data_IF_494402066168
#
_entry.id   IF_494402066168
#
_cell.length_a   1.000
_cell.length_b   1.000
_cell.length_c   1.000
_cell.angle_alpha   90.00
_cell.angle_beta   90.00
_cell.angle_gamma   90.00
#
_symmetry.space_group_name_H-M   'P 1'
#
loop_
_entity.id
_entity.type
_entity.pdbx_description
1 polymer ?
#
# COMPACT_ATOMS: atom_id res chain seq x y z
N UNK A 1 0.58 -16.68 -18.54
CA UNK A 1 -0.90 -17.35 -17.74
C UNK A 1 -1.69 -16.25 -17.74
N UNK A 2 -0.73 -15.44 -16.52
CA UNK A 2 -1.54 -14.11 -15.95
C UNK A 2 -2.01 -13.27 -17.47
N UNK A 3 -1.10 -13.06 -18.19
CA UNK A 3 -1.44 -11.81 -19.20
C UNK A 3 -2.08 -12.29 -20.41
N UNK A 4 -2.22 -13.30 -20.46
CA UNK A 4 -2.80 -14.20 -21.31
C UNK A 4 -4.36 -14.58 -21.20
N UNK A 5 -5.05 -14.69 -19.99
CA UNK A 5 -6.01 -15.01 -19.17
C UNK A 5 -6.94 -13.21 -19.12
N UNK A 6 -5.71 -12.33 -18.74
CA UNK A 6 -6.04 -11.06 -19.59
C UNK A 6 -7.10 -10.11 -20.83
N UNK A 7 -5.82 -10.86 -21.87
CA UNK A 7 -6.17 -10.71 -22.81
C UNK A 7 -7.52 -11.69 -23.40
N UNK A 8 -7.56 -12.54 -23.06
CA UNK A 8 -8.76 -13.49 -23.19
C UNK A 8 -10.00 -12.50 -22.82
N UNK A 9 -9.53 -12.49 -21.72
CA UNK A 9 -10.73 -11.87 -21.10
C UNK A 9 -11.42 -11.02 -21.34
N UNK A 10 -10.70 -9.56 -22.04
CA UNK A 10 -10.48 -8.55 -22.82
C UNK A 10 -11.59 -8.94 -24.08
N UNK A 11 -10.83 -9.83 -24.78
CA UNK A 11 -11.63 -10.34 -25.82
C UNK A 11 -12.91 -10.55 -25.93
N UNK A 12 -13.63 -11.47 -24.86
CA UNK A 12 -14.46 -11.75 -24.64
C UNK A 12 -15.58 -10.75 -24.47
N UNK A 13 -15.37 -9.89 -23.13
CA UNK A 13 -15.90 -8.47 -22.79
C UNK A 13 -16.17 -7.66 -23.96
N UNK A 14 -15.65 -7.68 -24.83
CA UNK A 14 -15.43 -6.75 -25.97
C UNK A 14 -16.51 -7.45 -27.14
N UNK A 15 -16.37 -8.71 -27.14
CA UNK A 15 -17.02 -9.44 -28.05
C UNK A 15 -18.85 -9.59 -27.74
N UNK A 16 -18.95 -9.70 -26.71
CA UNK A 16 -20.19 -9.61 -26.04
C UNK A 16 -20.78 -7.66 -25.86
N UNK A 17 -19.99 -6.69 -25.59
CA UNK A 17 -20.34 -5.15 -25.77
C UNK A 17 -19.58 -4.72 -27.09
N UNK A 18 -19.94 -5.08 -28.33
CA UNK A 18 -19.34 -4.13 -29.13
C UNK A 18 -19.64 -2.99 -29.09
N UNK A 19 -20.62 -2.30 -28.60
CA UNK A 19 -20.44 -0.86 -28.40
C UNK A 19 -19.54 -0.22 -27.70
N UNK A 20 -18.90 -0.74 -26.62
CA UNK A 20 -17.74 -0.25 -26.07
C UNK A 20 -16.38 -0.14 -26.90
N UNK A 21 -16.48 -1.06 -27.93
CA UNK A 21 -15.57 -0.52 -29.58
C UNK A 21 -15.94 0.69 -29.82
N UNK A 22 -17.21 1.33 -30.35
CA UNK A 22 -17.39 2.71 -31.05
C UNK A 22 -16.77 3.61 -29.87
N UNK A 23 -17.49 3.51 -28.91
CA UNK A 23 -17.59 3.96 -27.92
C UNK A 23 -16.29 4.74 -27.10
N UNK A 24 -14.90 4.09 -27.01
CA UNK A 24 -13.65 3.51 -26.35
C UNK A 24 -12.58 3.57 -27.23
N UNK A 25 -13.06 2.58 -28.11
CA UNK A 25 -12.09 2.29 -29.46
C UNK A 25 -10.67 1.36 -28.63
N UNK A 26 -9.41 1.41 -29.31
CA UNK A 26 -8.62 0.31 -29.36
C UNK A 26 -7.98 1.14 -28.10
N UNK A 27 -7.74 2.40 -27.70
CA UNK A 27 -7.48 3.00 -26.54
C UNK A 27 -8.12 2.33 -25.05
N UNK A 28 -8.95 2.10 -25.09
CA UNK A 28 -10.47 1.60 -24.34
C UNK A 28 -10.23 0.13 -24.18
N UNK A 29 -9.94 -0.41 -25.01
CA UNK A 29 -9.54 -2.31 -24.68
C UNK A 29 -8.01 -2.22 -24.21
N UNK A 30 -7.48 -1.60 -24.75
CA UNK A 30 -6.32 -1.47 -23.81
C UNK A 30 -6.15 -1.37 -22.34
N UNK A 31 -6.95 -0.39 -22.22
CA UNK A 31 -7.12 -0.22 -20.53
C UNK A 31 -7.93 -0.97 -19.65
N UNK A 32 -8.83 -1.36 -20.35
CA UNK A 32 -9.73 -2.58 -20.09
C UNK A 32 -8.88 -4.12 -19.81
N UNK A 33 -7.76 -4.14 -20.36
CA UNK A 33 -7.12 -5.67 -20.85
C UNK A 33 -5.97 -4.86 -19.46
N UNK A 34 -6.13 -3.61 -19.24
CA UNK A 34 -5.14 -3.53 -17.96
C UNK A 34 -5.62 -4.08 -16.75
N UNK A 35 -6.54 -3.56 -16.58
CA UNK A 35 -7.85 -3.32 -15.17
C UNK A 35 -7.97 -5.05 -15.31
N UNK A 36 -8.05 -6.15 -16.26
CA UNK A 36 -8.25 -7.51 -16.13
C UNK A 36 -6.24 -7.61 -15.60
N UNK A 37 -5.83 -7.21 -16.10
CA UNK A 37 -3.97 -7.66 -15.26
C UNK A 37 -4.17 -7.26 -14.06
N UNK A 38 -5.05 -6.08 -13.35
CA UNK A 38 -4.61 -5.26 -12.10
C UNK A 38 -5.84 -6.58 -11.21
N UNK A 39 -7.24 -7.21 -11.79
CA UNK A 39 -7.66 -8.04 -11.24
C UNK A 39 -7.28 -9.34 -10.90
N UNK A 40 -6.43 -9.83 -11.76
CA UNK A 40 -5.67 -10.94 -11.39
C UNK A 40 -4.47 -11.03 -10.71
N UNK A 41 -3.54 -10.04 -10.57
CA UNK A 41 -2.53 -9.53 -9.42
C UNK A 41 -3.08 -9.72 -8.39
N UNK A 42 -4.44 -8.81 -8.09
CA UNK A 42 -4.71 -8.87 -6.78
C UNK A 42 -5.47 -10.36 -6.24
N UNK A 43 -6.03 -10.65 -7.07
CA UNK A 43 -6.92 -12.02 -7.14
C UNK A 43 -5.66 -13.16 -7.07
N UNK A 44 -4.75 -13.66 -7.33
CA UNK A 44 -3.55 -14.30 -7.36
C UNK A 44 -3.09 -14.18 -5.71
N UNK A 45 -3.09 -12.92 -5.45
CA UNK A 45 -2.25 -12.38 -4.33
C UNK A 45 -3.39 -13.16 -2.92
N UNK A 46 -4.67 -12.43 -2.92
CA UNK A 46 -5.09 -12.91 -1.98
C UNK A 46 -5.61 -14.73 -2.36
N UNK A 47 -5.64 -15.05 -3.27
CA UNK A 47 -5.63 -16.83 -3.24
C UNK A 47 -4.58 -17.07 -2.47
N UNK A 48 -3.41 -16.43 -2.48
CA UNK A 48 -2.37 -17.02 -2.11
C UNK A 48 -1.83 -16.62 -0.23
N UNK A 49 -2.67 -15.94 0.05
CA UNK A 49 -2.83 -15.27 0.78
C UNK A 49 -4.22 -15.84 1.89
N UNK A 50 -4.66 -16.98 1.17
CA UNK A 50 -6.01 -16.94 1.98
C UNK A 50 -7.15 -16.27 2.32
N UNK A 51 -7.61 -15.28 1.92
CA UNK A 51 -8.15 -13.90 2.74
C UNK A 51 -8.77 -13.47 1.46
N UNK A 52 -9.95 -13.68 1.67
CA UNK A 52 -11.18 -13.32 1.32
C UNK A 52 -11.34 -11.65 1.20
N UNK A 53 -11.04 -11.22 2.14
CA UNK A 53 -11.18 -10.04 2.32
C UNK A 53 -10.43 -8.40 1.52
N UNK A 54 -8.85 -9.08 1.40
CA UNK A 54 -7.81 -8.80 0.24
C UNK A 54 -8.55 -8.64 -1.15
N UNK A 55 -9.49 -9.84 -1.84
CA UNK A 55 -9.65 -9.53 -3.17
C UNK A 55 -10.88 -8.31 -2.85
N UNK A 56 -11.36 -8.66 -1.84
CA UNK A 56 -13.30 -7.78 -1.89
C UNK A 56 -12.87 -6.53 -1.55
N UNK A 57 -11.88 -6.39 -1.04
CA UNK A 57 -11.64 -4.81 -0.71
C UNK A 57 -11.11 -4.09 -1.70
N UNK A 58 -10.42 -4.88 -2.35
CA UNK A 58 -9.75 -4.44 -3.86
C UNK A 58 -11.12 -4.35 -4.84
N UNK A 59 -12.28 -4.89 -4.96
CA UNK A 59 -12.95 -4.86 -5.98
C UNK A 59 -14.12 -3.91 -5.57
N UNK A 60 -14.14 -4.01 -4.24
CA UNK A 60 -15.26 -2.54 -3.88
C UNK A 60 -14.63 -1.18 -4.04
N UNK A 61 -13.42 -1.02 -3.75
CA UNK A 61 -12.58 -0.15 -3.92
C UNK A 61 -12.66 -0.34 -5.65
N UNK A 62 -12.53 -0.56 -6.72
CA UNK A 62 -12.12 -0.79 -7.76
C UNK A 62 -14.19 -0.12 -8.21
N UNK A 63 -15.08 -0.41 -7.70
CA UNK A 63 -16.39 -0.12 -8.07
C UNK A 63 -16.25 1.69 -8.03
N UNK A 64 -15.82 2.05 -6.54
CA UNK A 64 -15.96 2.92 -6.09
C UNK A 64 -15.00 4.09 -7.39
N UNK A 65 -13.93 3.71 -7.66
CA UNK A 65 -13.55 4.21 -8.59
C UNK A 65 -14.05 4.86 -10.28
N UNK A 66 -14.24 3.66 -10.50
CA UNK A 66 -15.35 3.42 -11.56
C UNK A 66 -16.57 4.17 -11.35
N UNK A 67 -17.74 4.46 -10.95
CA UNK A 67 -18.67 5.14 -10.14
C UNK A 67 -18.22 6.62 -10.50
N UNK A 68 -17.06 6.97 -9.84
CA UNK A 68 -16.16 8.09 -10.27
C UNK A 68 -16.14 9.07 -11.02
N UNK A 69 -15.51 7.68 -11.98
CA UNK A 69 -15.25 7.94 -13.31
C UNK A 69 -16.53 7.97 -14.47
N UNK A 70 -17.81 7.41 -13.85
CA UNK A 70 -19.08 7.76 -14.68
C UNK A 70 -18.52 5.90 -15.25
N UNK A 71 -18.05 4.94 -15.11
CA UNK A 71 -18.11 4.06 -15.90
C UNK A 71 -19.17 3.19 -15.16
N UNK A 72 -20.33 2.23 -16.21
CA UNK A 72 -21.20 1.72 -15.09
C UNK A 72 -20.58 0.62 -14.74
N UNK A 73 -21.03 0.36 -13.50
CA UNK A 73 -20.78 -0.39 -11.97
C UNK A 73 -20.68 -2.15 -12.52
N UNK A 74 -22.12 -2.40 -13.43
CA UNK A 74 -22.51 -3.40 -13.93
C UNK A 74 -21.18 -4.04 -15.17
N UNK A 75 -20.65 -3.19 -15.93
CA UNK A 75 -19.78 -3.68 -16.79
C UNK A 75 -18.22 -4.66 -15.91
N UNK A 76 -18.17 -3.22 -14.46
CA UNK A 76 -16.89 -4.33 -13.72
C UNK A 76 -17.80 -5.84 -13.17
N UNK A 77 -18.80 -5.78 -13.03
CA UNK A 77 -19.66 -6.64 -12.71
C UNK A 77 -19.26 -8.24 -13.44
N UNK A 78 -20.22 -7.95 -14.50
CA UNK A 78 -19.99 -8.80 -15.61
C UNK A 78 -18.29 -8.80 -16.17
N UNK A 79 -17.61 -7.85 -15.83
CA UNK A 79 -16.09 -8.76 -16.66
C UNK A 79 -15.50 -9.45 -15.07
N UNK A 80 -15.86 -9.25 -14.01
CA UNK A 80 -15.31 -10.64 -12.99
C UNK A 80 -15.97 -11.99 -13.38
N UNK A 81 -17.46 -11.72 -14.11
CA UNK A 81 -17.91 -12.96 -14.42
C UNK A 81 -17.75 -13.43 -16.00
N UNK A 82 -16.69 -12.51 -16.68
CA UNK A 82 -16.02 -13.32 -17.30
C UNK A 82 -14.89 -14.11 -17.49
N UNK A 83 -14.43 -13.15 -16.35
CA UNK A 83 -12.61 -13.28 -16.08
C UNK A 83 -12.96 -14.68 -14.88
N UNK A 84 -13.71 -15.03 -14.11
CA UNK A 84 -14.03 -16.23 -13.68
C UNK A 84 -14.26 -18.02 -14.46
N UNK A 85 -15.01 -17.31 -15.64
CA UNK A 85 -14.98 -18.36 -16.89
C UNK A 85 -13.94 -18.38 -17.75
N UNK A 86 -13.26 -18.04 -17.79
CA UNK A 86 -11.43 -17.28 -18.82
C UNK A 86 -10.91 -18.88 -17.69
N UNK A 87 -10.76 -18.23 -16.25
CA UNK A 87 -10.00 -19.06 -15.77
C UNK A 87 -10.69 -20.50 -15.45
N UNK A 88 -11.97 -20.73 -15.82
CA UNK A 88 -12.02 -22.23 -15.33
C UNK A 88 -11.58 -22.98 -16.42
N UNK A 89 -11.43 -22.51 -17.78
CA UNK A 89 -10.96 -22.82 -18.67
C UNK A 89 -9.22 -23.46 -18.18
N UNK A 90 -8.54 -22.64 -17.48
CA UNK A 90 -6.96 -23.04 -17.29
C UNK A 90 -6.85 -23.27 -16.07
N UNK A 91 -7.35 -24.06 -15.49
CA UNK A 91 -7.00 -24.28 -14.12
C UNK A 91 -7.61 -25.14 -14.02
N UNK A 92 -6.70 -26.46 -12.98
CA UNK A 92 -7.49 -27.52 -12.47
C UNK A 92 -8.19 -27.36 -11.80
N UNK A 93 -9.58 -28.21 -11.44
CA UNK A 93 -10.57 -28.38 -10.74
C UNK A 93 -10.42 -27.65 -9.28
N UNK A 94 -9.27 -28.32 -8.50
CA UNK A 94 -8.75 -28.11 -7.26
C UNK A 94 -8.31 -26.90 -6.72
N UNK A 95 -7.69 -26.37 -7.78
CA UNK A 95 -7.10 -25.13 -7.82
C UNK A 95 -8.24 -23.97 -8.58
N UNK A 96 -9.00 -23.60 -9.08
CA UNK A 96 -10.51 -23.05 -9.99
C UNK A 96 -11.25 -23.32 -8.53
N UNK A 97 -11.63 -24.04 -7.58
CA UNK A 97 -12.80 -23.95 -6.49
C UNK A 97 -12.03 -22.30 -5.67
N UNK A 98 -10.89 -22.45 -4.97
CA UNK A 98 -10.48 -21.29 -4.30
C UNK A 98 -10.40 -20.18 -5.00
N UNK A 99 -10.04 -19.99 -6.31
CA UNK A 99 -10.30 -18.96 -7.54
C UNK A 99 -11.61 -18.43 -7.28
N UNK A 100 -12.63 -19.21 -7.53
CA UNK A 100 -14.09 -19.10 -7.66
C UNK A 100 -14.72 -18.46 -6.06
N UNK A 101 -14.30 -18.85 -4.93
CA UNK A 101 -14.20 -18.99 -3.64
C UNK A 101 -14.42 -17.29 -3.79
N UNK A 102 -13.14 -16.71 -4.18
CA UNK A 102 -13.17 -15.39 -3.71
C UNK A 102 -13.48 -14.50 -4.95
N UNK A 103 -13.99 -15.32 -6.15
CA UNK A 103 -15.04 -14.38 -7.49
C UNK A 103 -16.45 -14.26 -6.80
N UNK A 104 -16.47 -15.52 -6.23
CA UNK A 104 -17.91 -15.14 -5.88
C UNK A 104 -18.09 -14.27 -5.03
N UNK A 105 -17.26 -14.46 -3.59
CA UNK A 105 -17.83 -13.91 -2.47
C UNK A 105 -17.58 -12.12 -3.19
N UNK A 106 -16.73 -11.59 -3.61
CA UNK A 106 -16.54 -10.26 -4.26
C UNK A 106 -17.85 -9.73 -4.77
N UNK A 107 -18.64 -10.78 -6.03
CA UNK A 107 -19.20 -11.10 -6.91
C UNK A 107 -21.06 -10.21 -6.29
N UNK A 108 -21.18 -11.10 -5.18
CA UNK A 108 -22.43 -11.11 -3.80
C UNK A 108 -21.97 -9.61 -3.34
N UNK A 109 -20.71 -9.31 -2.71
CA UNK A 109 -20.67 -7.82 -2.51
C UNK A 109 -20.72 -6.89 -3.33
N UNK A 110 -20.56 -6.80 -4.20
CA UNK A 110 -20.35 -6.01 -5.53
C UNK A 110 -22.22 -5.86 -5.46
N UNK A 111 -23.18 -6.92 -5.60
CA UNK A 111 -24.72 -6.61 -5.62
C UNK A 111 -24.86 -6.31 -4.35
N UNK A 112 -24.75 -6.46 -3.50
CA UNK A 112 -25.32 -5.59 -1.48
C UNK A 112 -24.90 -4.68 -1.29
N UNK A 113 -23.73 -4.11 -1.93
CA UNK A 113 -23.48 -2.52 -2.19
C UNK A 113 -23.86 -1.51 -3.44
N UNK A 114 -24.26 -1.88 -3.74
CA UNK A 114 -24.95 -1.76 -4.82
C UNK A 114 -25.84 -0.57 -5.21
N UNK A 115 -26.15 0.69 -4.96
CA UNK A 115 -27.15 1.62 -4.64
C UNK A 115 -26.67 2.17 -2.93
N UNK A 116 -25.27 1.60 -1.97
CA UNK A 116 -24.91 1.96 -1.12
C UNK A 116 -24.12 3.72 -0.90
N UNK A 117 -25.03 4.53 -0.04
CA UNK A 117 -23.88 5.65 -0.13
C UNK A 117 -22.44 5.30 0.15
N UNK A 118 -21.79 6.30 -0.22
CA UNK A 118 -20.20 5.90 0.46
C UNK A 118 -19.94 6.37 2.09
N UNK A 119 -19.34 5.72 2.63
CA UNK A 119 -19.68 5.94 4.26
C UNK A 119 -19.02 7.67 3.69
N UNK A 120 -19.05 7.77 5.02
CA UNK A 120 -18.91 9.67 5.16
C UNK A 120 -17.28 9.55 5.79
N UNK A 121 -16.09 10.17 4.60
CA UNK A 121 -15.29 10.83 5.31
C UNK A 121 -14.87 11.70 6.30
N UNK A 122 -14.18 10.54 7.32
CA UNK A 122 -13.97 11.20 8.78
C UNK A 122 -13.38 12.82 8.60
N UNK A 123 -13.54 13.94 9.27
CA UNK A 123 -13.34 15.06 9.09
C UNK A 123 -11.93 15.04 9.59
N UNK A 124 -11.11 16.13 8.89
CA UNK A 124 -9.54 16.04 9.25
C UNK A 124 -9.77 17.09 10.12
N UNK A 125 -8.64 16.78 11.54
CA UNK A 125 -8.53 17.67 12.29
C UNK A 125 -8.32 19.64 11.44
N UNK A 126 -8.31 20.31 12.19
CA UNK A 126 -8.61 22.04 12.09
C UNK A 126 -6.74 22.25 11.23
N UNK A 127 -5.57 21.80 11.74
CA UNK A 127 -4.01 21.91 11.01
C UNK A 127 -4.43 20.62 9.90
N UNK A 128 -4.54 19.69 9.62
CA UNK A 128 -4.64 18.74 8.89
C UNK A 128 -5.34 18.87 7.43
N UNK A 129 -6.57 19.93 8.10
CA UNK A 129 -7.34 20.05 6.79
C UNK A 129 -6.49 21.84 6.22
N UNK A 130 -6.22 22.53 7.09
CA UNK A 130 -5.99 23.67 6.78
C UNK A 130 -4.56 23.69 5.43
N UNK A 131 -3.90 22.56 6.43
CA UNK A 131 -2.37 21.55 5.64
C UNK A 131 -3.06 21.44 4.29
N UNK A 132 -3.73 20.30 4.49
CA UNK A 132 -4.23 19.96 2.78
C UNK A 132 -4.74 20.96 1.86
N UNK A 133 -5.78 22.05 2.41
CA UNK A 133 -5.93 23.30 1.44
C UNK A 133 -4.86 24.10 0.74
N UNK A 134 -3.95 24.58 1.49
CA UNK A 134 -2.53 25.06 1.26
C UNK A 134 -1.81 23.98 0.01
N UNK A 135 -1.56 22.77 0.37
CA UNK A 135 -0.95 21.99 -0.79
C UNK A 135 -1.68 22.13 -1.74
N UNK A 136 -3.19 21.88 -2.33
CA UNK A 136 -4.07 21.45 -3.08
C UNK A 136 -3.97 23.10 -3.99
N UNK A 137 -3.83 24.32 -3.58
CA UNK A 137 -3.96 25.13 -3.62
C UNK A 137 -2.75 25.95 -4.09
N UNK A 138 -1.56 24.94 -4.26
CA UNK A 138 -0.03 25.18 -4.74
C UNK A 138 1.07 26.12 -3.60
N UNK A 139 0.55 26.13 -2.68
CA UNK A 139 0.87 27.23 -1.43
C UNK A 139 1.96 26.88 -0.31
N UNK A 140 3.21 25.77 -1.32
CA UNK A 140 3.80 25.24 -0.83
C UNK A 140 4.96 26.39 0.57
N UNK A 141 5.16 27.62 0.25
CA UNK A 141 5.96 28.00 1.24
C UNK A 141 4.90 28.59 2.24
N UNK A 142 3.38 28.87 2.72
CA UNK A 142 2.48 28.56 3.38
C UNK A 142 2.47 27.43 4.29
N UNK A 143 2.20 26.24 3.70
CA UNK A 143 2.28 25.04 3.90
C UNK A 143 3.21 24.67 5.16
N UNK A 144 4.66 25.20 4.73
CA UNK A 144 6.24 24.41 5.22
C UNK A 144 5.92 25.63 6.56
N UNK A 145 6.00 27.13 6.19
CA UNK A 145 5.92 28.11 7.22
C UNK A 145 5.23 27.50 8.37
N UNK A 146 4.05 27.22 8.01
CA UNK A 146 2.91 26.75 9.05
C UNK A 146 2.96 25.36 10.00
N UNK A 147 3.95 24.29 9.31
CA UNK A 147 4.13 23.29 9.75
C UNK A 147 5.36 23.64 10.56
N UNK A 148 6.58 24.58 10.38
CA UNK A 148 7.82 24.56 11.01
C UNK A 148 7.33 25.54 12.06
N UNK A 149 6.25 26.30 11.71
CA UNK A 149 5.95 27.24 13.30
C UNK A 149 4.79 26.24 14.15
N UNK A 150 4.43 25.12 13.82
CA UNK A 150 3.80 24.21 15.49
C UNK A 150 4.76 23.95 15.69
N UNK A 151 5.93 23.16 14.97
CA UNK A 151 6.76 22.50 15.50
C UNK A 151 7.65 23.45 16.34
N UNK A 152 8.27 24.64 16.21
CA UNK A 152 8.69 25.98 16.84
C UNK A 152 7.89 26.46 18.33
N UNK A 153 6.46 26.03 18.23
CA UNK A 153 5.23 26.41 19.31
C UNK A 153 5.73 25.20 20.23
N UNK A 154 6.24 23.85 20.10
CA UNK A 154 6.46 22.88 20.72
C UNK A 154 5.68 21.38 20.39
N UNK A 155 4.79 21.64 18.80
CA UNK A 155 4.44 20.25 18.47
C UNK A 155 5.09 18.98 18.45
N UNK A 156 4.83 17.94 18.74
CA UNK A 156 5.99 16.92 18.55
C UNK A 156 6.38 16.28 17.14
N UNK A 157 6.96 16.52 16.59
CA UNK A 157 7.17 15.44 15.25
C UNK A 157 6.50 14.10 14.79
N UNK A 158 6.51 13.24 16.30
CA UNK A 158 5.37 12.05 16.01
C UNK A 158 3.98 12.79 16.06
N UNK A 159 3.70 13.80 17.18
CA UNK A 159 2.21 14.69 16.77
C UNK A 159 1.37 14.82 15.41
N UNK A 160 2.68 15.52 15.13
CA UNK A 160 2.10 16.28 13.57
C UNK A 160 2.37 14.84 12.71
N UNK A 161 3.67 13.74 12.24
CA UNK A 161 3.44 13.10 11.65
C UNK A 161 1.95 11.94 11.69
N UNK A 162 0.81 11.87 12.74
CA UNK A 162 0.04 10.58 13.24
C UNK A 162 -0.99 11.64 12.96
N UNK A 163 -0.67 13.09 13.03
CA UNK A 163 -2.38 14.06 13.21
C UNK A 163 -2.32 15.17 12.18
N UNK A 164 -1.37 15.17 11.44
CA UNK A 164 -1.21 16.02 9.77
C UNK A 164 -0.89 15.01 8.70
N UNK A 165 0.35 14.46 8.57
CA UNK A 165 0.94 13.94 7.75
C UNK A 165 0.10 12.57 7.17
N UNK A 166 0.36 11.96 7.78
CA UNK A 166 -0.49 10.63 7.85
C UNK A 166 -1.85 10.69 7.31
N UNK A 167 -3.30 11.69 7.93
CA UNK A 167 -4.35 11.79 7.05
C UNK A 167 -4.54 12.77 6.45
N UNK A 168 -3.71 13.82 6.00
CA UNK A 168 -3.46 14.44 4.57
C UNK A 168 -2.93 13.61 3.24
N UNK A 169 -2.33 12.46 3.79
CA UNK A 169 -1.87 11.97 2.72
C UNK A 169 -2.52 10.54 2.38
N UNK A 170 -3.49 10.35 3.46
CA UNK A 170 -4.50 9.59 2.99
C UNK A 170 -5.65 9.97 2.00
N UNK A 171 -5.87 11.60 2.57
CA UNK A 171 -7.26 12.00 1.89
C UNK A 171 -6.55 12.28 0.53
N UNK A 172 -5.02 12.77 0.59
CA UNK A 172 -4.72 13.02 -1.01
C UNK A 172 -5.01 12.23 -2.10
N UNK A 173 -4.22 10.75 -1.46
CA UNK A 173 -4.63 9.37 -1.61
C UNK A 173 -5.91 8.96 -1.99
N UNK A 174 -7.25 9.44 -1.77
CA UNK A 174 -8.47 9.44 -1.76
C UNK A 174 -9.10 10.22 -2.97
N UNK A 175 -8.81 11.39 -2.51
CA UNK A 175 -8.96 12.26 -4.04
C UNK A 175 -8.58 12.50 -5.46
N UNK A 176 -7.28 11.52 -5.33
CA UNK A 176 -6.73 11.38 -6.40
C UNK A 176 -7.31 9.86 -7.39
N UNK A 177 -8.17 9.05 -6.39
CA UNK A 177 -8.52 7.57 -6.53
C UNK A 177 -9.80 8.10 -6.75
N UNK A 178 -10.60 8.93 -6.30
CA UNK A 178 -11.82 9.65 -6.77
C UNK A 178 -11.88 10.72 -7.68
N UNK A 179 -10.44 10.55 -8.01
CA UNK A 179 -10.71 11.58 -9.35
C UNK A 179 -11.11 13.56 -9.11
N UNK A 180 -11.06 13.27 -8.08
CA UNK A 180 -11.00 15.36 -7.66
C UNK A 180 -10.18 15.65 -7.57
N UNK A 181 -8.74 14.92 -7.57
CA UNK A 181 -7.08 15.71 -8.21
C UNK A 181 -6.31 15.09 -8.85
N UNK A 182 -5.59 15.33 -9.93
CA UNK A 182 -4.62 14.84 -10.65
C UNK A 182 -3.39 14.05 -10.00
N UNK A 183 -3.56 12.97 -11.05
CA UNK A 183 -1.78 12.45 -10.51
C UNK A 183 -0.71 13.51 -10.07
N UNK A 184 -1.24 14.52 -11.35
CA UNK A 184 0.76 15.67 -10.82
C UNK A 184 -0.11 16.18 -9.55
N UNK A 185 -1.02 16.79 -9.17
CA UNK A 185 -1.51 17.16 -7.96
C UNK A 185 -1.08 16.58 -6.71
N UNK A 186 -1.50 15.30 -6.88
CA UNK A 186 -1.15 13.97 -5.94
C UNK A 186 0.56 14.23 -5.54
N UNK A 187 1.32 14.07 -6.55
CA UNK A 187 2.87 13.94 -6.62
C UNK A 187 3.40 15.14 -6.00
N UNK A 188 2.70 16.73 -6.39
CA UNK A 188 2.94 17.51 -5.89
C UNK A 188 2.66 17.87 -4.01
N UNK A 189 1.80 17.20 -3.93
CA UNK A 189 1.55 17.33 -2.40
C UNK A 189 2.33 16.31 -1.66
N UNK A 190 2.66 14.90 -2.28
CA UNK A 190 3.43 14.19 -1.72
C UNK A 190 5.25 15.23 -1.32
N UNK A 191 5.60 15.43 -2.66
CA UNK A 191 6.79 16.04 -2.66
C UNK A 191 7.12 16.73 -1.43
N UNK A 192 6.12 18.09 -1.49
CA UNK A 192 5.74 19.51 -0.47
C UNK A 192 5.90 18.33 0.42
N UNK A 193 5.18 17.54 0.87
CA UNK A 193 5.15 16.98 2.71
C UNK A 193 6.76 16.64 2.88
N UNK A 194 7.26 15.40 1.75
CA UNK A 194 8.48 15.28 1.94
C UNK A 194 9.57 16.09 1.93
N UNK A 195 9.30 17.33 1.53
CA UNK A 195 10.45 18.60 1.42
C UNK A 195 10.52 18.89 2.75
N UNK A 196 9.04 19.08 3.48
CA UNK A 196 8.99 19.59 5.26
C UNK A 196 9.73 18.21 6.02
N UNK A 197 9.13 17.10 6.02
CA UNK A 197 9.96 16.33 6.53
C UNK A 197 11.28 15.77 6.46
N UNK A 198 11.74 16.38 5.55
CA UNK A 198 13.38 16.73 5.63
C UNK A 198 13.76 17.87 6.69
N UNK A 199 13.42 19.02 6.44
CA UNK A 199 13.32 20.02 7.29
C UNK A 199 13.65 19.57 8.96
N UNK A 200 12.56 18.75 9.43
CA UNK A 200 12.76 18.59 10.61
C UNK A 200 13.57 17.29 11.12
N UNK A 201 14.61 17.42 10.55
CA UNK A 201 15.74 16.26 10.61
C UNK A 201 16.23 16.62 11.94
N UNK A 202 16.66 18.20 12.59
CA UNK A 202 16.88 18.61 13.67
C UNK A 202 16.00 18.12 14.79
N UNK A 203 14.96 17.75 14.80
CA UNK A 203 14.29 17.28 15.45
C UNK A 203 14.37 15.87 15.98
N UNK A 204 14.67 15.07 14.51
CA UNK A 204 14.59 13.67 14.79
C UNK A 204 15.75 13.38 15.27
N UNK A 205 16.95 13.87 14.78
CA UNK A 205 18.66 13.16 15.31
C UNK A 205 18.74 13.39 16.37
N UNK A 206 18.31 13.97 16.93
CA UNK A 206 18.80 14.29 18.60
C UNK A 206 18.97 13.54 19.48
N UNK A 207 18.18 12.61 19.27
CA UNK A 207 18.16 11.72 20.61
C UNK A 207 19.66 10.72 21.03
N UNK A 208 19.63 10.48 22.20
CA UNK A 208 20.53 9.66 22.50
C UNK A 208 20.46 8.35 21.84
N UNK A 209 21.53 7.69 21.48
CA UNK A 209 21.80 6.71 20.62
C UNK A 209 21.69 5.38 21.57
N UNK A 210 20.53 4.57 20.99
CA UNK A 210 19.81 3.52 22.42
C UNK A 210 20.84 2.01 21.91
N UNK A 211 21.50 2.14 20.61
CA UNK A 211 22.99 1.04 20.16
C UNK A 211 22.11 0.12 19.42
N UNK A 212 20.45 -0.13 18.95
CA UNK A 212 20.08 -0.37 17.75
C UNK A 212 19.78 -0.11 16.57
N UNK A 213 19.81 -0.94 15.83
CA UNK A 213 20.11 -0.34 13.89
C UNK A 213 18.79 -1.13 13.54
N UNK A 214 18.36 -0.22 12.96
CA UNK A 214 17.15 -0.26 11.78
C UNK A 214 17.17 -0.50 10.15
N UNK A 215 16.69 -1.53 9.62
CA UNK A 215 17.45 -1.88 7.99
C UNK A 215 15.86 -1.35 7.52
N UNK A 216 15.15 -0.57 6.93
CA UNK A 216 14.13 -0.34 6.55
C UNK A 216 13.70 0.04 4.57
N UNK A 217 13.28 -0.36 4.28
CA UNK A 217 12.84 -1.13 3.04
C UNK A 217 11.11 -1.38 2.54
N UNK A 218 11.18 -0.45 1.27
CA UNK A 218 9.89 -1.08 0.37
C UNK A 218 10.51 -2.15 -0.47
N UNK A 219 9.27 -2.87 -0.42
CA UNK A 219 9.73 -4.68 -1.72
C UNK A 219 10.06 -3.51 -3.14
N UNK A 220 10.36 -4.73 -4.54
CA UNK A 220 10.13 -4.36 -5.20
C UNK A 220 9.46 -4.02 -6.12
N UNK A 221 9.40 -2.73 -6.90
CA UNK A 221 8.10 -2.28 -7.81
C UNK A 221 7.02 -1.47 -6.53
N UNK A 222 7.70 -1.31 -5.46
CA UNK A 222 6.77 -0.32 -4.69
C UNK A 222 6.82 0.70 -4.05
N UNK A 223 6.82 1.94 -5.30
CA UNK A 223 7.07 3.28 -4.95
C UNK A 223 6.53 4.01 -4.06
N UNK A 224 5.53 3.81 -2.94
CA UNK A 224 4.84 4.37 -1.78
C UNK A 224 5.73 4.27 -0.20
N UNK A 225 6.67 5.42 -0.29
CA UNK A 225 8.06 4.98 0.14
C UNK A 225 7.38 6.13 1.62
N UNK A 226 6.47 6.69 1.66
CA UNK A 226 6.40 7.56 2.18
C UNK A 226 5.89 7.55 3.87
N UNK A 227 4.88 6.57 3.90
CA UNK A 227 5.28 5.08 5.05
C UNK A 227 5.84 5.52 6.02
N UNK A 228 6.66 4.34 5.06
CA UNK A 228 8.31 3.74 5.74
C UNK A 228 8.95 4.43 6.19
N UNK A 229 9.22 5.92 5.74
CA UNK A 229 9.80 6.69 6.39
C UNK A 229 9.18 7.42 7.15
N UNK A 230 7.78 7.61 7.36
CA UNK A 230 7.53 8.16 8.66
C UNK A 230 7.67 7.12 10.13
N UNK A 231 7.63 5.87 9.62
CA UNK A 231 8.16 4.89 10.62
C UNK A 231 9.59 5.11 10.93
N UNK A 232 10.50 4.72 9.89
CA UNK A 232 11.76 4.80 10.37
C UNK A 232 12.13 6.25 10.96
N UNK A 233 11.30 7.17 10.50
CA UNK A 233 11.77 8.55 11.72
C UNK A 233 11.04 8.39 13.02
N UNK A 234 10.47 7.54 13.38
CA UNK A 234 9.31 7.37 14.62
C UNK A 234 10.84 6.34 15.20
N UNK A 235 11.41 5.58 14.44
CA UNK A 235 12.71 4.56 15.26
C UNK A 235 13.96 5.02 15.39
N UNK A 236 14.39 6.48 14.52
CA UNK A 236 15.50 7.51 14.89
C UNK A 236 15.12 8.27 16.13
N UNK A 237 13.41 9.33 16.38
CA UNK A 237 13.74 9.68 17.43
C UNK A 237 13.23 9.02 18.54
N UNK A 238 13.26 7.43 18.71
CA UNK A 238 13.66 6.50 19.98
C UNK A 238 15.11 5.99 20.03
N UNK A 239 16.19 6.75 19.38
CA UNK A 239 17.56 6.58 19.31
C UNK A 239 18.15 5.48 18.67
N UNK A 240 17.10 4.83 17.65
CA UNK A 240 17.83 3.76 16.69
C UNK A 240 18.84 4.43 15.64
N UNK A 241 19.37 3.40 15.08
CA UNK A 241 20.30 4.58 14.29
C UNK A 241 19.53 3.57 12.87
N UNK A 242 19.28 4.27 11.96
CA UNK A 242 18.01 3.86 10.79
C UNK A 242 18.94 3.93 9.88
N UNK A 243 19.02 3.05 8.57
CA UNK A 243 19.15 2.63 7.26
C UNK A 243 17.98 2.40 5.99
N UNK A 244 17.35 3.48 5.76
CA UNK A 244 16.34 3.56 4.68
C UNK A 244 16.73 3.53 3.66
N UNK A 245 16.39 2.64 2.77
CA UNK A 245 16.58 1.89 1.60
C UNK A 245 15.67 3.13 0.87
N UNK A 246 14.53 3.22 1.03
CA UNK A 246 12.89 3.78 0.48
C UNK A 246 12.94 2.83 -0.64
N UNK A 247 12.27 3.21 -1.75
CA UNK A 247 11.46 3.05 -2.53
C UNK A 247 11.73 1.76 -3.55
N UNK A 248 11.17 0.72 -4.03
CA UNK A 248 11.61 -0.14 -4.97
C UNK A 248 12.83 -0.59 -5.21
N UNK A 249 13.27 -1.30 -3.72
CA UNK A 249 14.32 -1.62 -3.86
C UNK A 249 15.00 -3.20 -4.25
N UNK A 250 15.42 -3.93 -4.85
CA UNK A 250 15.74 -5.49 -5.68
C UNK A 250 15.86 -5.92 -4.20
N UNK A 251 15.75 -7.73 -3.93
CA UNK A 251 16.21 -8.41 -2.74
C UNK A 251 17.23 -8.73 -2.60
N UNK A 252 17.82 -8.82 -4.06
CA UNK A 252 19.53 -8.83 -3.63
C UNK A 252 20.20 -7.44 -3.11
N UNK A 253 19.78 -6.16 -3.48
CA UNK A 253 20.02 -5.03 -2.73
C UNK A 253 19.92 -5.12 -1.12
N UNK A 254 18.81 -5.20 -0.87
CA UNK A 254 18.49 -5.86 0.62
C UNK A 254 19.19 -6.38 1.09
N UNK A 255 19.54 -7.96 0.77
CA UNK A 255 20.39 -8.86 1.88
C UNK A 255 21.80 -8.38 1.53
N UNK A 256 22.24 -8.04 0.78
CA UNK A 256 23.39 -6.65 0.58
C UNK A 256 23.45 -6.08 1.85
N UNK A 257 22.53 -4.87 1.80
CA UNK A 257 22.31 -4.18 2.92
C UNK A 257 22.89 -4.78 4.87
N UNK A 258 22.06 -5.61 4.77
CA UNK A 258 21.48 -6.82 6.01
C UNK A 258 23.08 -7.22 6.03
N UNK A 259 23.85 -7.70 5.64
CA UNK A 259 25.01 -8.00 5.84
C UNK A 259 25.97 -6.89 6.39
N UNK A 260 25.92 -6.16 5.35
CA UNK A 260 26.80 -4.83 5.59
C UNK A 260 26.80 -3.97 6.91
N UNK A 261 24.99 -3.59 7.32
CA UNK A 261 24.77 -2.92 8.45
C UNK A 261 24.64 -3.38 9.58
N UNK A 262 24.55 -4.93 9.67
CA UNK A 262 23.90 -5.59 10.47
C UNK A 262 23.21 -5.26 11.08
N UNK A 263 21.90 -4.77 11.06
CA UNK A 263 20.76 -4.61 11.37
C UNK A 263 19.78 -5.52 12.72
N UNK A 264 19.49 -5.22 13.84
CA UNK A 264 19.00 -5.96 14.35
C UNK A 264 17.28 -6.19 14.09
N UNK A 265 16.80 -5.13 13.36
CA UNK A 265 15.41 -5.01 12.30
C UNK A 265 15.33 -4.80 11.19
N UNK A 266 14.97 -5.35 10.68
CA UNK A 266 14.48 -5.38 9.38
C UNK A 266 12.69 -4.95 9.30
N UNK A 267 12.45 -3.85 8.38
CA UNK A 267 10.99 -3.23 7.88
C UNK A 267 10.68 -3.24 6.81
N UNK A 268 9.67 -4.10 6.33
CA UNK A 268 9.54 -4.33 5.22
C UNK A 268 8.13 -3.94 4.94
N UNK A 269 8.11 -2.97 4.28
CA UNK A 269 6.68 -2.26 4.12
C UNK A 269 6.22 -2.44 2.63
N UNK A 270 4.75 -3.05 2.61
CA UNK A 270 3.39 -3.42 1.08
C UNK A 270 3.17 -1.90 1.06
N UNK A 271 2.39 -1.14 0.27
CA UNK A 271 1.22 -0.12 0.14
C UNK A 271 0.20 -1.17 -0.72
N UNK A 272 0.45 -1.86 -1.81
CA UNK A 272 -0.64 -2.63 -2.82
C UNK A 272 -0.85 -4.20 -2.27
N UNK A 273 -1.29 -4.59 -2.03
CA UNK A 273 -2.05 -6.26 -2.12
C UNK A 273 -1.13 -7.10 -3.19
N UNK A 274 -0.70 -6.51 -3.84
CA UNK A 274 -0.31 -7.58 -5.05
C UNK A 274 1.50 -7.23 -5.08
N UNK A 275 1.95 -6.35 -3.66
CA UNK A 275 3.15 -6.76 -3.28
C UNK A 275 3.83 -7.61 -2.24
N UNK A 276 2.48 -7.99 -2.19
CA UNK A 276 2.97 -9.02 -0.69
C UNK A 276 3.32 -10.20 -1.03
N UNK A 277 3.40 -10.89 -2.26
CA UNK A 277 4.41 -12.04 -2.74
C UNK A 277 5.49 -11.23 -2.81
N UNK A 278 5.96 -10.55 -3.56
CA UNK A 278 7.06 -10.29 -3.06
C UNK A 278 7.99 -9.55 -1.73
N UNK A 279 7.01 -9.10 -1.23
CA UNK A 279 7.99 -9.76 0.46
C UNK A 279 7.95 -10.68 1.01
N UNK A 280 7.05 -11.85 0.52
CA UNK A 280 7.49 -12.66 0.76
C UNK A 280 8.28 -13.43 0.42
N UNK A 281 8.64 -13.67 -0.35
CA UNK A 281 9.69 -13.72 -1.02
C UNK A 281 11.21 -13.37 -0.64
N UNK A 282 11.20 -12.40 -0.09
CA UNK A 282 12.21 -11.19 0.50
C UNK A 282 12.81 -12.08 1.74
N UNK A 283 11.62 -12.55 2.49
CA UNK A 283 11.64 -13.04 4.05
C UNK A 283 12.01 -14.54 3.82
N UNK A 284 11.72 -15.41 2.88
CA UNK A 284 12.16 -16.29 2.12
C UNK A 284 13.43 -16.73 2.16
N UNK A 285 13.84 -15.22 1.62
CA UNK A 285 15.35 -15.06 1.25
C UNK A 285 16.05 -15.07 2.15
N UNK A 286 15.67 -14.20 3.53
CA UNK A 286 16.13 -13.51 4.84
C UNK A 286 16.53 -15.06 5.47
N UNK A 287 15.27 -15.96 5.24
CA UNK A 287 15.55 -16.99 6.65
C UNK A 287 16.58 -18.32 5.26
N UNK A 288 16.47 -18.59 3.97
CA UNK A 288 17.53 -19.36 3.90
C UNK A 288 18.97 -18.59 3.56
N UNK A 289 19.59 -17.66 3.95
CA UNK A 289 20.61 -17.20 4.14
C UNK A 289 20.83 -17.42 5.69
N UNK A 290 21.91 -18.82 5.74
CA UNK A 290 22.35 -19.05 7.33
C UNK A 290 22.84 -17.30 7.90
N UNK A 291 23.40 -16.96 7.51
CA UNK A 291 24.04 -15.78 8.21
C UNK A 291 23.07 -14.70 8.47
N UNK A 292 21.60 -14.92 7.94
CA UNK A 292 20.89 -13.69 8.28
C UNK A 292 19.47 -14.76 8.71
N UNK A 293 19.40 -16.05 8.91
CA UNK A 293 18.53 -16.23 9.25
C UNK A 293 17.98 -15.79 10.40
N UNK A 294 18.60 -15.19 11.80
CA UNK A 294 18.12 -14.79 13.15
C UNK A 294 17.81 -13.51 13.41
N UNK A 295 17.69 -12.60 12.31
CA UNK A 295 17.40 -10.83 11.47
C UNK A 295 15.99 -11.12 12.10
N UNK A 296 15.52 -10.35 13.11
CA UNK A 296 14.38 -10.11 13.20
C UNK A 296 13.24 -9.22 11.95
N UNK A 297 12.48 -9.83 11.77
CA UNK A 297 11.88 -8.93 10.93
C UNK A 297 10.52 -8.66 10.84
N UNK A 298 9.96 -7.11 10.53
CA UNK A 298 8.95 -7.07 10.89
C UNK A 298 7.74 -6.32 9.56
N UNK A 299 6.42 -6.19 9.67
CA UNK A 299 5.88 -5.75 8.05
C UNK A 299 4.83 -4.85 8.52
N UNK A 300 4.70 -3.95 7.48
CA UNK A 300 3.79 -3.08 7.78
C UNK A 300 3.25 -2.43 6.44
N UNK A 301 2.22 -2.11 6.39
CA UNK A 301 1.21 -1.01 5.33
C UNK A 301 -0.22 -1.26 4.59
N UNK A 302 -0.46 -1.27 4.21
CA UNK A 302 -2.11 -0.96 4.05
C UNK A 302 -2.80 -2.63 4.03
N UNK A 303 -1.95 -3.90 3.09
CA UNK A 303 -2.65 -5.02 3.24
C UNK A 303 -2.46 -5.83 4.52
N UNK A 304 -1.56 -5.23 5.04
CA UNK A 304 -1.29 -6.29 6.59
C UNK A 304 -2.20 -5.44 7.89
N UNK A 305 -2.98 -4.23 7.42
CA UNK A 305 -3.91 -3.37 8.13
C UNK A 305 -5.01 -4.15 7.97
N UNK A 306 -5.79 -4.31 6.53
CA UNK A 306 -6.71 -5.13 5.95
C UNK A 306 -6.85 -6.60 6.90
N UNK A 307 -5.70 -7.11 7.06
CA UNK A 307 -5.57 -9.08 6.78
C UNK A 307 -4.77 -8.83 8.15
N UNK A 308 -4.82 -8.86 10.06
CA UNK A 308 -4.02 -8.87 11.03
C UNK A 308 -3.27 -10.11 11.05
N UNK A 309 -3.82 -10.98 10.44
CA UNK A 309 -3.23 -12.46 10.11
C UNK A 309 -1.85 -12.85 9.13
N UNK A 310 -1.77 -11.80 8.16
CA UNK A 310 -1.48 -11.97 6.86
C UNK A 310 0.13 -11.99 7.27
N UNK A 311 0.92 -11.31 8.27
CA UNK A 311 2.06 -11.17 9.00
C UNK A 311 2.47 -12.88 8.95
N UNK A 312 1.87 -13.58 9.67
CA UNK A 312 2.26 -15.08 9.59
C UNK A 312 2.38 -15.60 8.91
N UNK A 313 1.97 -15.37 7.94
CA UNK A 313 1.61 -15.93 6.31
C UNK A 313 2.89 -15.77 5.42
N UNK A 314 3.07 -14.83 5.60
CA UNK A 314 4.24 -14.06 4.81
C UNK A 314 5.89 -14.32 5.82
N UNK A 315 5.43 -15.04 7.30
CA UNK A 315 6.88 -15.21 8.01
C UNK A 315 7.43 -14.37 8.56
N UNK A 316 7.10 -13.05 8.77
CA UNK A 316 7.08 -12.36 9.66
C UNK A 316 7.50 -12.34 10.89
N UNK A 317 8.28 -11.67 12.21
CA UNK A 317 8.09 -11.73 13.33
C UNK A 317 7.06 -10.95 14.06
N UNK A 318 6.70 -9.29 13.61
CA UNK A 318 5.61 -8.93 14.17
C UNK A 318 5.56 -8.23 13.09
N UNK A 319 4.33 -7.53 13.43
CA UNK A 319 3.72 -6.25 12.40
C UNK A 319 3.01 -4.95 12.98
N UNK A 320 3.24 -4.03 12.31
CA UNK A 320 2.43 -2.19 13.29
C UNK A 320 1.87 -1.84 12.25
N UNK A 321 0.22 -1.44 12.99
CA UNK A 321 -0.79 -0.93 11.77
C UNK A 321 -0.45 0.54 12.14
N UNK A 322 0.52 0.99 12.58
CA UNK A 322 1.27 1.84 12.48
C UNK A 322 2.41 2.63 13.28
N UNK A 323 3.25 3.68 12.59
CA UNK A 323 4.74 3.92 13.30
C UNK A 323 4.76 3.77 14.86
N UNK A 324 4.00 4.10 15.62
CA UNK A 324 3.63 4.03 17.09
C UNK A 324 3.86 2.84 17.63
N UNK A 325 2.80 2.06 17.06
CA UNK A 325 2.92 0.44 16.83
C UNK A 325 3.78 -0.28 16.89
N UNK A 326 4.60 -0.02 15.78
CA UNK A 326 5.68 -0.95 15.23
C UNK A 326 6.61 -0.80 15.54
N UNK A 327 7.27 0.77 16.29
CA UNK A 327 7.96 0.90 17.29
C UNK A 327 8.23 0.15 18.70
N UNK A 328 6.62 0.13 19.74
CA UNK A 328 6.69 -0.31 20.86
C UNK A 328 7.09 -1.93 20.53
N UNK A 329 6.36 -2.30 19.49
CA UNK A 329 6.91 -4.38 19.38
C UNK A 329 8.11 -4.12 19.02
N UNK A 330 8.63 -3.37 17.75
CA UNK A 330 10.24 -3.86 17.82
C UNK A 330 11.17 -3.47 18.80
N UNK A 331 10.87 -3.31 19.75
CA UNK A 331 11.59 -3.18 21.36
C UNK A 331 11.57 -4.50 21.69
N UNK A 332 10.00 -5.08 21.99
CA UNK A 332 10.11 -6.38 22.70
C UNK A 332 10.39 -7.67 21.76
N UNK A 333 10.80 -7.39 20.57
CA UNK A 333 10.81 -8.90 19.79
C UNK A 333 12.67 -8.40 19.86
N UNK A 334 13.02 -6.66 19.67
CA UNK A 334 14.75 -7.35 19.56
C UNK A 334 15.79 -7.12 20.99
N UNK A 335 15.00 -6.75 21.92
CA UNK A 335 15.49 -6.91 23.49
C UNK A 335 15.74 -8.53 23.93
N UNK A 336 14.62 -9.25 23.59
CA UNK A 336 14.70 -10.91 23.55
C UNK A 336 16.24 -11.42 23.83
N UNK A 337 16.93 -10.64 22.93
CA UNK A 337 18.81 -11.19 21.84
C UNK A 337 19.84 -10.50 23.13
N UNK A 338 19.87 -10.09 23.92
CA UNK A 338 20.94 -9.76 25.08
C UNK A 338 20.71 -10.29 25.50
#
# INVERSE_FOLDING_TARGET
MSAELAQETTQKFFHLHPELEEKYGAMGREKCRQDAQYHLSYLIEAVGAGSMTLFSDYVLWTQEVLETRKVPVKDLHEHLIILKDVIALHLPIDQYVRVANHLNNALQLLEEKNGLEPQPEEPLEPLAQTYLELLLAGKRKEANDMILQEVAQGMEVKELYLTVFQPVQHRVGRLWQTNKITVAQEHFCTAITQSIMSQLYPYIFGSERNGYKLLASCVAGDLHELGLRMVSDFFEMEGWDTYYLGANVPTASILSSLREHQPDLLLLSATMTFHVQALKDIIRAVRAAEDLQEIKIMVGGYPFNLEEELWREVGADGYGANAKEAMELALGLVSVRK
#
